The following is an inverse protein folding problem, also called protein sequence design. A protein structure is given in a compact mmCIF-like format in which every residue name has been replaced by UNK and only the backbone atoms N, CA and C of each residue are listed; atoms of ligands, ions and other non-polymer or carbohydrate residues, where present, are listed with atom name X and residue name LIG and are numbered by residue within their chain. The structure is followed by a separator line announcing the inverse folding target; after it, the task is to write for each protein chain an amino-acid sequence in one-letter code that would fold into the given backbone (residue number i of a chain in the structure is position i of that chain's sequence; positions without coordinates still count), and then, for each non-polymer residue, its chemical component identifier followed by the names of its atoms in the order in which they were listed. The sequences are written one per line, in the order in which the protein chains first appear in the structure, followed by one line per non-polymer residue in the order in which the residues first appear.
data_IF_828523246314
#
_entry.id   IF_828523246314
#
_cell.length_a   1.000
_cell.length_b   1.000
_cell.length_c   1.000
_cell.angle_alpha   90.00
_cell.angle_beta   90.00
_cell.angle_gamma   90.00
#
_symmetry.space_group_name_H-M   'P 1'
#
loop_
_entity.id
_entity.type
_entity.pdbx_description
1 polymer ?
#
# COMPACT_ATOMS: atom_id res chain seq x y z
N UNK A 1 34.47 -22.63 -16.46
CA UNK A 1 33.56 -22.99 -17.22
C UNK A 1 32.28 -21.53 -17.33
N UNK A 2 32.88 -20.88 -18.53
CA UNK A 2 32.29 -19.60 -18.47
C UNK A 2 30.96 -19.64 -18.72
N UNK A 3 29.61 -19.39 -18.52
CA UNK A 3 28.20 -19.31 -18.99
C UNK A 3 28.14 -18.26 -20.12
N UNK A 4 28.45 -19.19 -21.33
CA UNK A 4 27.95 -18.67 -22.44
C UNK A 4 26.47 -18.94 -22.59
N UNK A 5 25.44 -18.30 -22.46
CA UNK A 5 24.28 -18.33 -23.00
C UNK A 5 23.99 -17.19 -24.15
N UNK A 6 23.55 -17.95 -25.56
CA UNK A 6 23.19 -16.79 -26.79
C UNK A 6 22.29 -15.85 -25.85
N UNK A 7 22.43 -14.72 -25.26
CA UNK A 7 20.90 -13.73 -25.81
C UNK A 7 20.42 -13.72 -27.03
N UNK A 8 19.17 -14.17 -26.98
CA UNK A 8 18.11 -14.00 -28.39
C UNK A 8 17.88 -12.66 -28.46
N UNK A 9 17.56 -11.66 -28.93
CA UNK A 9 17.17 -10.61 -29.28
C UNK A 9 15.53 -10.14 -29.05
N UNK A 10 15.20 -11.21 -28.15
CA UNK A 10 14.02 -11.36 -27.66
C UNK A 10 13.47 -9.62 -26.72
N UNK A 11 14.52 -8.72 -26.78
CA UNK A 11 14.65 -7.63 -26.11
C UNK A 11 13.75 -6.30 -26.94
N UNK A 12 13.73 -6.71 -28.46
CA UNK A 12 13.20 -5.95 -29.75
C UNK A 12 11.82 -6.01 -29.90
N UNK A 13 11.46 -4.64 -29.53
CA UNK A 13 10.03 -4.51 -29.80
C UNK A 13 9.55 -3.34 -30.19
N UNK A 14 8.47 -2.62 -30.87
CA UNK A 14 7.77 -1.40 -31.51
C UNK A 14 8.16 -0.59 -30.55
N UNK A 15 8.16 -0.44 -29.06
CA UNK A 15 8.93 0.85 -28.04
C UNK A 15 10.14 0.66 -28.25
N UNK A 16 11.35 -0.44 -28.72
CA UNK A 16 12.44 -0.26 -28.20
C UNK A 16 13.10 -0.77 -29.69
N UNK A 17 12.61 -0.25 -30.60
CA UNK A 17 13.09 -0.55 -31.89
C UNK A 17 13.59 1.26 -32.16
N UNK A 18 13.06 2.01 -31.68
CA UNK A 18 13.34 3.15 -31.70
C UNK A 18 14.51 4.04 -30.59
N UNK A 19 14.98 3.37 -29.68
CA UNK A 19 15.57 3.55 -28.36
C UNK A 19 17.41 3.60 -29.29
N UNK A 20 17.95 4.43 -28.76
CA UNK A 20 19.26 5.08 -29.41
C UNK A 20 20.09 3.92 -28.61
N UNK A 21 20.92 3.54 -29.31
CA UNK A 21 21.91 2.34 -28.49
C UNK A 21 22.16 2.62 -26.93
N UNK A 22 22.58 4.00 -26.61
CA UNK A 22 23.20 4.61 -25.97
C UNK A 22 22.19 4.38 -24.42
N UNK A 23 20.94 4.09 -24.58
CA UNK A 23 19.89 3.79 -23.71
C UNK A 23 19.72 1.98 -23.66
N UNK A 24 20.55 0.96 -24.44
CA UNK A 24 20.29 0.43 -23.92
C UNK A 24 21.11 -0.12 -22.88
N UNK A 25 22.22 0.09 -22.31
CA UNK A 25 23.19 0.26 -21.62
C UNK A 25 22.66 -0.20 -20.21
N UNK A 26 21.48 0.60 -19.48
CA UNK A 26 20.10 0.59 -18.99
C UNK A 26 19.90 -0.71 -18.48
N UNK A 27 19.64 -1.64 -19.28
CA UNK A 27 18.79 -2.58 -19.66
C UNK A 27 19.21 -3.45 -18.04
N UNK A 28 18.50 -3.04 -16.92
CA UNK A 28 18.97 -4.50 -15.74
C UNK A 28 17.79 -5.29 -15.45
N UNK A 29 18.15 -6.75 -15.69
CA UNK A 29 17.49 -7.47 -15.46
C UNK A 29 16.44 -8.29 -16.70
N UNK A 30 16.24 -9.79 -16.22
CA UNK A 30 15.81 -10.88 -17.42
C UNK A 30 14.41 -10.47 -17.28
N UNK A 31 14.03 -9.01 -17.33
CA UNK A 31 12.49 -8.52 -17.37
C UNK A 31 12.13 -7.89 -19.13
N UNK A 32 11.16 -7.63 -19.67
CA UNK A 32 10.56 -7.83 -20.48
C UNK A 32 10.50 -5.74 -21.49
N UNK A 33 11.59 -5.41 -21.35
CA UNK A 33 11.77 -4.07 -21.93
C UNK A 33 12.93 -3.32 -21.06
N UNK A 34 13.66 -2.94 -21.69
CA UNK A 34 14.87 -1.76 -21.27
C UNK A 34 14.19 -0.33 -21.12
N UNK A 35 13.50 -0.37 -19.92
CA UNK A 35 12.76 0.89 -19.38
C UNK A 35 13.77 1.80 -18.76
N UNK A 36 14.10 3.25 -19.20
CA UNK A 36 14.85 4.09 -19.16
C UNK A 36 15.00 4.16 -17.77
N UNK A 37 16.05 4.34 -16.15
CA UNK A 37 16.26 4.38 -14.98
C UNK A 37 15.25 5.21 -14.84
N UNK A 38 14.76 6.10 -15.15
CA UNK A 38 13.75 7.21 -14.26
C UNK A 38 12.25 6.84 -14.85
N UNK A 39 12.25 6.12 -15.90
CA UNK A 39 10.77 5.57 -15.84
C UNK A 39 10.60 4.49 -15.17
N UNK A 40 10.98 3.61 -14.81
CA UNK A 40 10.51 2.67 -13.98
C UNK A 40 9.59 2.88 -13.29
N UNK A 41 8.83 2.69 -13.05
CA UNK A 41 7.59 2.61 -11.99
C UNK A 41 7.54 1.91 -10.70
N UNK A 42 8.57 2.51 -9.74
CA UNK A 42 9.12 2.37 -8.53
C UNK A 42 7.76 1.84 -7.76
N UNK A 43 8.09 1.53 -6.53
CA UNK A 43 7.13 1.42 -5.53
C UNK A 43 6.20 2.84 -5.27
N UNK A 44 5.31 3.06 -4.48
CA UNK A 44 4.23 4.08 -4.08
C UNK A 44 5.63 4.43 -3.33
N UNK A 45 5.78 6.27 -3.34
CA UNK A 45 6.73 6.49 -2.27
C UNK A 45 6.47 7.20 -0.83
N UNK A 46 5.55 6.26 -0.66
CA UNK A 46 4.73 5.97 0.95
C UNK A 46 5.56 6.99 1.55
N UNK A 47 6.78 6.17 1.88
CA UNK A 47 7.74 6.32 3.12
C UNK A 47 7.91 7.85 3.04
N UNK A 48 8.50 8.85 1.66
CA UNK A 48 9.05 10.07 1.40
C UNK A 48 7.67 10.84 2.26
N UNK A 49 6.32 10.30 1.40
CA UNK A 49 5.29 11.35 1.92
C UNK A 49 5.03 11.33 3.25
N UNK A 50 5.20 9.92 4.08
CA UNK A 50 5.03 10.08 5.52
C UNK A 50 6.16 11.08 6.35
N UNK A 51 7.05 11.02 5.57
CA UNK A 51 8.49 11.82 6.33
C UNK A 51 8.05 13.22 5.98
N UNK A 52 7.14 13.61 4.50
CA UNK A 52 7.11 15.06 4.71
C UNK A 52 5.99 15.61 5.65
N UNK A 53 4.69 14.37 5.73
CA UNK A 53 4.12 15.25 6.29
C UNK A 53 4.05 15.31 7.93
N UNK A 54 5.41 14.35 8.78
CA UNK A 54 6.03 14.96 9.91
C UNK A 54 6.41 16.76 10.03
N UNK A 55 6.65 16.92 9.01
CA UNK A 55 6.58 18.68 9.08
C UNK A 55 5.74 19.35 8.55
N UNK A 56 4.94 19.16 7.38
CA UNK A 56 3.69 19.47 6.63
C UNK A 56 2.61 19.99 7.86
N UNK A 57 2.16 18.65 8.37
CA UNK A 57 0.68 18.41 9.39
C UNK A 57 0.86 19.43 10.33
N UNK A 58 2.18 19.55 11.23
CA UNK A 58 2.23 20.63 12.40
C UNK A 58 2.56 22.50 11.73
N UNK A 59 2.48 23.01 10.62
CA UNK A 59 2.75 23.54 9.76
C UNK A 59 1.11 24.00 9.39
N UNK A 60 0.33 23.27 8.77
CA UNK A 60 -0.82 22.80 8.30
C UNK A 60 -1.82 23.64 10.10
N UNK A 61 -1.51 22.60 10.52
CA UNK A 61 -2.34 22.79 11.96
C UNK A 61 -2.28 24.02 12.88
N UNK A 62 -1.18 24.23 12.63
CA UNK A 62 -0.95 26.07 13.41
C UNK A 62 -1.30 27.37 12.59
N UNK A 63 -0.84 26.92 11.28
CA UNK A 63 -1.43 28.23 9.93
C UNK A 63 -3.16 28.23 10.37
N UNK A 64 -3.79 27.24 10.75
CA UNK A 64 -5.30 27.14 10.40
C UNK A 64 -6.00 27.01 11.65
N UNK A 65 -5.17 27.12 12.60
CA UNK A 65 -6.04 26.77 14.10
C UNK A 65 -6.54 26.07 14.26
N UNK A 66 -6.36 24.47 13.37
CA UNK A 66 -7.09 23.15 13.87
C UNK A 66 -6.89 22.31 15.48
N UNK A 67 -7.52 22.05 16.07
CA UNK A 67 -7.97 21.49 17.18
C UNK A 67 -7.79 19.88 16.92
N UNK A 68 -8.22 18.93 15.88
CA UNK A 68 -8.57 17.55 15.88
C UNK A 68 -8.03 18.26 14.68
N UNK A 69 -7.21 16.66 14.01
CA UNK A 69 -7.01 16.56 12.58
C UNK A 69 -6.39 14.80 12.40
N UNK A 70 -7.08 14.48 11.67
CA UNK A 70 -7.23 12.87 10.85
C UNK A 70 -6.49 13.20 9.65
N UNK A 71 -5.30 11.96 9.45
CA UNK A 71 -4.68 11.99 8.39
C UNK A 71 -4.91 10.74 7.61
N UNK A 72 -5.11 10.61 6.29
CA UNK A 72 -5.35 9.51 5.56
C UNK A 72 -4.70 9.70 4.83
N UNK A 73 -3.91 8.17 4.41
CA UNK A 73 -3.28 7.68 3.62
C UNK A 73 -3.83 7.05 2.39
N UNK A 74 -4.46 7.58 1.58
CA UNK A 74 -4.54 6.74 -0.01
C UNK A 74 -3.65 6.33 -0.52
N UNK A 75 -3.56 4.86 -0.84
CA UNK A 75 -2.47 4.33 -1.81
C UNK A 75 -2.99 2.89 -2.74
N UNK A 76 -2.36 3.15 -3.46
CA UNK A 76 -3.33 1.92 -4.55
C UNK A 76 -1.93 1.14 -4.73
N UNK A 77 -1.20 1.02 -4.09
CA UNK A 77 0.38 0.09 -3.93
C UNK A 77 1.04 0.34 -2.56
N UNK A 78 2.31 -0.62 -2.13
CA UNK A 78 2.65 -0.42 -0.85
C UNK A 78 4.45 0.81 -0.86
N UNK A 79 5.12 1.36 -0.17
CA UNK A 79 5.79 1.48 -0.05
C UNK A 79 7.53 0.17 -0.96
N UNK A 80 8.23 0.81 -0.92
CA UNK A 80 9.41 -0.16 -1.10
C UNK A 80 10.16 -0.05 0.45
N UNK A 81 11.03 -1.00 0.59
CA UNK A 81 11.94 -1.14 2.11
C UNK A 81 12.51 0.21 1.97
N UNK A 82 12.73 1.08 1.94
CA UNK A 82 14.27 2.51 1.56
C UNK A 82 15.62 1.50 1.91
N UNK A 83 16.41 1.28 0.95
CA UNK A 83 17.58 0.62 1.49
C UNK A 83 18.74 1.35 2.36
N UNK A 84 19.18 0.77 3.07
CA UNK A 84 19.45 1.00 4.15
C UNK A 84 21.14 2.23 4.03
N UNK A 85 21.30 2.34 2.49
CA UNK A 85 22.13 3.32 2.95
C UNK A 85 22.07 4.70 3.29
N UNK A 86 23.57 5.24 4.15
CA UNK A 86 23.70 6.52 4.71
C UNK A 86 23.85 7.26 3.46
N UNK A 87 23.95 8.80 3.37
CA UNK A 87 24.58 9.49 2.73
C UNK A 87 25.88 10.67 3.76
N UNK A 88 27.16 9.84 3.79
CA UNK A 88 28.07 10.68 4.57
C UNK A 88 28.54 11.93 4.01
N UNK A 89 28.62 12.90 4.54
CA UNK A 89 28.81 14.35 4.48
C UNK A 89 29.02 14.67 3.20
N UNK A 90 30.03 13.79 2.87
CA UNK A 90 30.95 14.02 1.24
C UNK A 90 30.05 13.48 0.06
N UNK A 91 28.46 13.61 0.30
CA UNK A 91 27.14 12.64 -0.50
C UNK A 91 27.47 10.87 -1.09
N UNK A 92 28.64 10.05 -0.42
CA UNK A 92 28.81 9.14 -0.74
C UNK A 92 27.64 8.44 0.16
N UNK A 93 27.82 7.37 -0.84
CA UNK A 93 26.30 6.30 -0.49
C UNK A 93 27.13 5.02 0.10
N UNK A 94 26.88 4.87 1.27
CA UNK A 94 27.32 4.03 2.67
C UNK A 94 26.17 2.97 2.72
N UNK A 95 26.22 1.77 2.43
CA UNK A 95 25.52 0.73 2.19
C UNK A 95 25.50 0.14 3.33
N UNK A 96 24.60 -0.26 3.99
CA UNK A 96 24.86 -0.93 5.92
C UNK A 96 25.45 -2.41 5.91
N UNK A 97 26.43 -2.52 6.56
CA UNK A 97 27.26 -3.54 6.03
C UNK A 97 25.94 -4.92 6.85
N UNK A 98 26.16 -6.22 6.93
CA UNK A 98 25.18 -7.20 7.19
C UNK A 98 25.45 -7.26 8.57
N UNK A 99 24.51 -6.94 9.56
CA UNK A 99 24.24 -6.93 10.48
C UNK A 99 24.60 -5.65 11.82
N UNK A 100 24.46 -4.77 11.04
CA UNK A 100 24.47 -3.43 11.72
C UNK A 100 23.08 -2.56 11.90
N UNK A 101 22.87 -2.52 12.98
CA UNK A 101 22.05 -1.55 13.71
C UNK A 101 21.81 -0.34 13.23
N UNK A 102 20.59 -0.44 12.32
CA UNK A 102 19.76 0.55 11.54
C UNK A 102 18.99 1.81 12.54
N UNK A 103 19.27 2.70 12.88
CA UNK A 103 18.35 3.24 14.17
C UNK A 103 18.03 4.75 13.23
N UNK A 104 17.03 4.92 13.84
CA UNK A 104 15.78 6.41 12.95
C UNK A 104 16.01 6.76 14.15
N UNK A 105 16.09 8.16 14.42
CA UNK A 105 15.83 9.34 15.15
C UNK A 105 15.39 10.62 14.79
N UNK A 106 14.57 10.66 15.74
CA UNK A 106 14.01 12.09 15.12
C UNK A 106 14.05 13.59 15.95
N UNK A 107 14.79 14.33 15.53
CA UNK A 107 15.43 15.45 15.37
C UNK A 107 14.06 16.11 16.37
N UNK A 108 13.30 16.40 16.13
CA UNK A 108 11.87 17.40 17.06
C UNK A 108 12.04 16.30 18.01
N UNK A 109 11.33 15.87 18.29
CA UNK A 109 11.24 14.96 19.82
C UNK A 109 12.34 13.98 20.30
N UNK A 110 13.26 13.93 19.32
CA UNK A 110 14.47 13.57 20.35
C UNK A 110 14.86 11.76 20.46
N UNK A 111 13.15 11.32 20.04
CA UNK A 111 12.75 9.45 20.02
C UNK A 111 13.81 9.21 19.08
N UNK A 112 14.37 8.03 19.46
CA UNK A 112 15.11 6.74 18.23
C UNK A 112 14.17 5.61 18.39
N UNK A 113 14.46 5.19 17.26
CA UNK A 113 13.47 3.60 16.95
C UNK A 113 14.24 3.43 16.20
N UNK A 114 14.63 1.74 16.89
CA UNK A 114 15.31 0.55 15.83
C UNK A 114 14.77 -0.61 15.13
N UNK A 115 14.93 -0.02 13.90
CA UNK A 115 14.38 -0.70 12.93
C UNK A 115 14.29 -2.39 12.70
N UNK A 116 15.26 -2.95 13.67
CA UNK A 116 15.27 -4.50 14.41
C UNK A 116 14.16 -4.58 14.83
N UNK A 117 13.23 -3.87 15.62
CA UNK A 117 11.99 -4.40 16.54
C UNK A 117 11.24 -4.32 15.48
N UNK A 118 11.03 -4.01 14.27
CA UNK A 118 9.80 -4.03 13.51
C UNK A 118 10.26 -5.35 12.54
N UNK A 119 10.99 -6.24 12.89
CA UNK A 119 11.61 -7.27 12.08
C UNK A 119 9.96 -8.11 11.64
N UNK A 120 9.01 -8.36 12.47
CA UNK A 120 7.63 -9.19 12.02
C UNK A 120 6.56 -8.35 11.29
N UNK A 121 7.05 -7.03 10.88
CA UNK A 121 6.45 -6.43 9.71
C UNK A 121 6.91 -6.70 8.35
N UNK A 122 5.57 -6.95 7.36
CA UNK A 122 6.28 -6.71 6.11
C UNK A 122 6.89 -5.86 5.40
N UNK A 123 6.60 -4.42 6.05
CA UNK A 123 6.91 -3.36 5.84
C UNK A 123 8.17 -2.40 7.23
N UNK A 124 9.03 -2.68 7.39
CA UNK A 124 9.58 -2.65 8.38
C UNK A 124 9.70 -0.68 8.63
N UNK A 125 10.55 -0.44 7.54
CA UNK A 125 10.57 0.95 7.51
C UNK A 125 9.26 1.95 7.46
N UNK A 126 8.34 1.32 6.72
CA UNK A 126 7.32 2.51 6.63
C UNK A 126 6.48 2.12 7.93
N UNK A 127 6.56 1.18 9.02
CA UNK A 127 6.00 1.16 9.87
C UNK A 127 6.51 2.30 10.84
N UNK A 128 7.68 1.50 11.03
CA UNK A 128 8.53 2.31 11.97
C UNK A 128 8.35 4.32 11.74
N UNK A 129 8.44 4.49 10.46
CA UNK A 129 7.84 6.30 9.98
C UNK A 129 6.70 6.24 10.46
N UNK A 130 5.51 5.36 10.07
CA UNK A 130 4.05 5.70 10.78
C UNK A 130 4.70 5.99 12.21
N UNK A 131 4.86 5.44 12.91
CA UNK A 131 5.19 5.60 14.51
C UNK A 131 5.70 6.83 14.91
N UNK A 132 6.88 6.71 13.86
CA UNK A 132 7.69 8.04 14.34
C UNK A 132 6.25 9.72 13.94
N UNK A 133 5.52 9.49 13.38
CA UNK A 133 4.76 10.17 12.62
C UNK A 133 3.54 10.28 13.43
N UNK A 134 3.08 9.12 14.33
CA UNK A 134 2.42 9.60 15.71
C UNK A 134 2.73 9.88 16.50
N UNK A 135 4.01 9.54 17.00
CA UNK A 135 4.88 10.38 17.95
C UNK A 135 5.00 11.71 17.58
N UNK A 136 5.35 12.35 17.04
CA UNK A 136 5.71 13.97 16.83
C UNK A 136 4.20 14.44 16.63
N UNK A 137 3.26 14.52 15.54
CA UNK A 137 2.37 14.81 15.58
C UNK A 137 1.14 14.57 16.24
N UNK A 138 0.97 13.76 17.24
CA UNK A 138 -0.21 12.91 17.76
C UNK A 138 -1.44 12.76 17.09
N UNK A 139 -1.49 12.21 16.01
CA UNK A 139 -2.58 12.17 15.23
C UNK A 139 -2.77 10.36 14.63
N UNK A 140 -4.35 10.30 15.08
CA UNK A 140 -4.45 8.93 14.04
C UNK A 140 -4.24 8.71 13.19
N UNK A 141 -3.96 7.95 12.82
CA UNK A 141 -3.03 7.44 11.52
C UNK A 141 -4.16 5.97 10.86
N UNK A 142 -4.49 6.57 9.62
CA UNK A 142 -5.19 5.43 8.58
C UNK A 142 -5.61 5.15 7.59
N UNK A 143 -4.92 4.01 7.15
CA UNK A 143 -4.87 3.45 5.69
C UNK A 143 -5.75 2.83 5.40
N UNK A 144 -5.61 3.05 3.78
CA UNK A 144 -6.19 2.37 2.84
C UNK A 144 -5.58 1.22 1.98
N UNK A 145 -5.68 0.04 2.11
CA UNK A 145 -4.81 -0.51 1.00
C UNK A 145 -5.96 -1.02 -0.10
N UNK A 146 -6.11 -0.88 -1.27
CA UNK A 146 -7.07 -0.96 -2.55
C UNK A 146 -6.09 -2.46 -3.22
N UNK A 147 -6.59 -3.51 -2.76
CA UNK A 147 -6.04 -4.82 -3.37
C UNK A 147 -6.70 -5.05 -5.04
N UNK A 148 -5.53 -5.39 -5.51
CA UNK A 148 -5.64 -5.57 -7.04
C UNK A 148 -6.36 -6.90 -6.82
N UNK A 149 -8.41 -6.95 -7.47
CA UNK A 149 -9.03 -8.27 -7.38
C UNK A 149 -9.04 -8.74 -9.18
N UNK A 150 -8.89 -9.51 -8.99
CA UNK A 150 -8.94 -9.85 -10.57
C UNK A 150 -11.10 -10.87 -10.49
N UNK A 151 -11.74 -10.73 -11.26
CA UNK A 151 -12.95 -11.85 -11.39
C UNK A 151 -13.59 -11.84 -9.52
N UNK A 152 -13.47 -10.67 -9.12
CA UNK A 152 -13.95 -10.30 -7.50
C UNK A 152 -13.06 -11.28 -6.50
N UNK A 153 -11.63 -11.50 -6.52
CA UNK A 153 -11.19 -12.14 -6.01
C UNK A 153 -9.68 -11.27 -5.50
N UNK A 154 -9.24 -11.52 -4.24
CA UNK A 154 -7.97 -10.83 -4.10
C UNK A 154 -7.02 -11.98 -3.81
N UNK A 155 -5.70 -11.51 -4.38
CA UNK A 155 -4.78 -12.45 -4.13
C UNK A 155 -4.34 -12.99 -3.36
N UNK A 156 -3.64 -14.02 -2.57
CA UNK A 156 -3.47 -14.67 -1.35
C UNK A 156 -2.30 -13.89 -0.87
N UNK A 157 -1.50 -13.48 -1.70
CA UNK A 157 -0.50 -12.13 -1.53
C UNK A 157 -0.65 -11.30 -0.87
N UNK A 158 -1.61 -10.38 -1.35
CA UNK A 158 -1.66 -9.28 -0.81
C UNK A 158 -2.93 -9.47 0.94
N UNK A 159 -3.36 -10.77 0.86
CA UNK A 159 -3.88 -10.80 2.20
C UNK A 159 -2.86 -11.26 2.96
N UNK A 160 -1.96 -12.25 3.09
CA UNK A 160 -1.14 -12.56 3.57
C UNK A 160 0.46 -11.35 3.78
N UNK A 161 0.17 -10.54 2.94
CA UNK A 161 1.29 -9.27 3.15
C UNK A 161 0.36 -8.44 4.38
N UNK A 162 -1.39 -7.97 4.02
CA UNK A 162 -1.70 -7.47 4.87
C UNK A 162 -2.27 -7.62 6.59
N UNK A 163 -2.39 -9.35 6.32
CA UNK A 163 -2.87 -10.55 7.82
C UNK A 163 -1.55 -11.51 8.22
N UNK A 164 -0.51 -10.93 7.84
CA UNK A 164 0.17 -12.22 8.16
C UNK A 164 -0.30 -13.51 9.59
N UNK A 165 0.09 -14.76 8.90
CA UNK A 165 -0.35 -15.84 9.84
C UNK A 165 -1.71 -16.20 9.97
N UNK A 166 -2.60 -15.31 9.69
CA UNK A 166 -4.05 -15.67 9.91
C UNK A 166 -4.87 -16.34 9.28
N UNK A 167 -6.38 -16.83 9.79
CA UNK A 167 -6.71 -18.06 8.70
C UNK A 167 -7.25 -17.29 7.32
N UNK A 168 -6.91 -17.52 6.24
CA UNK A 168 -6.87 -16.70 4.82
C UNK A 168 -8.45 -17.49 4.89
N UNK A 169 -9.38 -18.48 5.07
CA UNK A 169 -10.67 -19.21 4.65
C UNK A 169 -11.73 -18.01 5.43
N UNK A 170 -11.03 -17.68 6.89
CA UNK A 170 -11.94 -16.63 7.55
C UNK A 170 -12.01 -15.07 7.15
N UNK A 171 -10.43 -15.22 6.30
CA UNK A 171 -10.65 -13.23 6.05
C UNK A 171 -11.47 -13.26 5.02
N UNK A 172 -11.29 -14.04 4.02
CA UNK A 172 -12.05 -14.30 2.73
C UNK A 172 -13.52 -14.36 2.92
N UNK A 173 -14.30 -14.74 4.06
CA UNK A 173 -14.96 -15.31 4.37
C UNK A 173 -15.83 -14.10 4.95
N UNK A 174 -15.08 -12.71 5.96
CA UNK A 174 -15.08 -11.98 6.19
C UNK A 174 -15.53 -10.62 5.32
N UNK A 175 -14.11 -10.63 4.28
CA UNK A 175 -13.72 -10.12 3.06
C UNK A 175 -14.99 -9.90 2.45
N UNK A 176 -15.97 -10.97 2.12
CA UNK A 176 -17.05 -11.12 1.42
C UNK A 176 -18.05 -10.97 1.94
N UNK A 177 -18.18 -10.68 3.28
CA UNK A 177 -19.41 -10.41 3.99
C UNK A 177 -19.23 -8.73 4.16
N UNK A 178 -18.61 -8.19 5.11
CA UNK A 178 -18.63 -7.12 4.97
C UNK A 178 -17.30 -6.37 3.87
N UNK A 179 -17.37 -6.70 2.79
CA UNK A 179 -16.40 -5.90 1.81
C UNK A 179 -15.06 -5.28 2.04
N UNK A 180 -14.82 -5.31 3.80
CA UNK A 180 -13.50 -4.49 4.25
C UNK A 180 -12.98 -5.82 5.57
N UNK A 181 -11.70 -5.75 5.35
CA UNK A 181 -10.94 -6.28 6.74
C UNK A 181 -10.09 -4.98 7.05
N UNK A 182 -10.51 -4.88 8.39
CA UNK A 182 -9.36 -4.11 9.46
C UNK A 182 -8.48 -4.58 9.50
N UNK A 183 -6.94 -3.88 9.61
CA UNK A 183 -5.42 -4.62 10.19
C UNK A 183 -5.45 -3.67 11.08
N UNK A 184 -5.33 -4.12 12.68
CA UNK A 184 -5.01 -2.67 14.00
C UNK A 184 -3.04 -3.55 13.22
N UNK A 185 -2.28 -3.70 12.56
CA UNK A 185 -1.28 -4.41 12.73
C UNK A 185 -0.38 -3.46 11.05
N UNK A 186 0.78 -3.48 11.21
CA UNK A 186 1.47 -2.50 9.61
C UNK A 186 1.75 -0.97 10.13
N UNK A 187 1.27 -0.86 11.75
CA UNK A 187 1.47 0.97 12.02
C UNK A 187 1.08 1.87 11.77
N UNK A 188 -0.23 1.36 11.45
CA UNK A 188 -1.78 2.06 11.10
C UNK A 188 -2.14 1.89 12.88
N UNK A 189 -3.28 3.23 12.97
CA UNK A 189 -3.94 2.81 14.34
C UNK A 189 -5.35 1.74 13.61
N UNK A 190 -5.52 1.96 12.32
CA UNK A 190 -7.06 1.31 11.35
C UNK A 190 -6.02 1.00 9.75
N UNK A 191 -5.75 0.34 9.66
CA UNK A 191 -5.25 -0.35 8.41
C UNK A 191 -6.62 -1.04 7.38
N UNK A 192 -7.17 -0.54 6.38
CA UNK A 192 -8.78 -0.82 5.92
C UNK A 192 -7.89 -1.68 4.69
N UNK A 193 -8.36 -2.84 4.37
CA UNK A 193 -7.68 -3.77 3.22
C UNK A 193 -9.30 -3.59 2.13
N UNK A 194 -9.34 -3.37 1.02
CA UNK A 194 -10.63 -3.68 0.17
C UNK A 194 -9.96 -4.18 -1.12
N UNK A 195 -10.75 -4.46 -1.69
CA UNK A 195 -11.04 -5.09 -2.93
C UNK A 195 -11.19 -4.86 -3.90
N UNK A 196 -10.20 -3.95 -5.14
CA UNK A 196 -10.39 -3.09 -5.72
C UNK A 196 -10.96 -3.64 -7.00
N UNK A 197 -10.86 -2.64 -8.28
CA UNK A 197 -11.36 -3.32 -9.31
C UNK A 197 -13.00 -3.36 -9.52
N UNK A 198 -13.48 -4.25 -9.99
CA UNK A 198 -14.70 -4.34 -10.11
C UNK A 198 -15.92 -4.33 -9.04
N UNK A 199 -14.95 -4.64 -8.00
CA UNK A 199 -15.74 -4.80 -6.39
C UNK A 199 -16.25 -3.17 -5.92
N UNK A 200 -15.59 -2.20 -6.04
CA UNK A 200 -15.45 -0.94 -5.81
C UNK A 200 -16.91 -0.42 -6.96
N UNK A 201 -17.04 -1.04 -8.16
CA UNK A 201 -18.43 -0.39 -8.41
C UNK A 201 -19.94 -0.26 -7.49
N UNK A 202 -20.08 0.88 -7.10
CA UNK A 202 -21.22 1.28 -6.63
C UNK A 202 -22.63 0.18 -7.42
N UNK A 203 -23.21 -1.24 -6.74
CA UNK A 203 -24.37 -1.48 -7.50
C UNK A 203 -25.25 -0.56 -7.11
N UNK A 204 -25.77 0.71 -7.49
CA UNK A 204 -26.82 1.51 -7.52
C UNK A 204 -28.39 0.52 -7.58
N UNK A 205 -28.08 -0.91 -7.50
CA UNK A 205 -29.12 -1.45 -8.09
C UNK A 205 -30.70 -1.28 -7.61
N UNK A 206 -31.71 -1.31 -8.60
CA UNK A 206 -33.18 -1.33 -8.20
C UNK A 206 -33.25 -2.16 -7.20
N UNK A 207 -34.24 -1.37 -6.32
CA UNK A 207 -35.18 -2.76 -5.67
C UNK A 207 -35.99 -3.44 -6.59
N UNK A 208 -35.70 -4.86 -6.88
CA UNK A 208 -36.26 -6.00 -7.84
C UNK A 208 -37.39 -6.58 -6.88
N UNK A 209 -38.61 -5.76 -6.74
CA UNK A 209 -39.90 -6.35 -6.26
C UNK A 209 -40.96 -6.27 -7.46
N UNK A 210 -41.42 -7.29 -7.18
CA UNK A 210 -42.54 -7.15 -8.44
C UNK A 210 -43.99 -7.62 -7.60
N UNK A 211 -45.45 -7.29 -8.25
CA UNK A 211 -46.39 -7.83 -8.22
C UNK A 211 -46.70 -8.93 -7.62
N UNK A 212 -45.81 -10.02 -8.84
CA UNK A 212 -46.19 -11.42 -8.37
C UNK A 212 -45.50 -12.13 -7.32
N UNK A 213 -44.69 -11.12 -6.54
CA UNK A 213 -43.84 -12.13 -5.71
C UNK A 213 -44.33 -12.26 -4.02
N UNK A 214 -44.43 -13.32 -3.75
CA UNK A 214 -45.02 -13.67 -2.12
C UNK A 214 -44.63 -12.36 -1.17
N UNK A 215 -45.40 -12.05 0.14
CA UNK A 215 -45.25 -11.42 0.69
C UNK A 215 -43.82 -11.53 1.55
N UNK A 216 -43.23 -12.72 1.82
CA UNK A 216 -41.93 -13.06 2.39
C UNK A 216 -40.84 -12.73 1.54
N UNK A 217 -40.90 -12.64 -0.18
CA UNK A 217 -39.67 -12.98 -1.18
C UNK A 217 -39.79 -11.03 -0.82
N UNK A 218 -41.29 -10.35 -1.44
CA UNK A 218 -40.78 -9.22 -1.03
C UNK A 218 -39.94 -8.48 0.34
N UNK A 219 -40.54 -9.18 1.49
CA UNK A 219 -39.92 -8.56 2.72
C UNK A 219 -38.46 -8.70 2.51
N UNK A 220 -37.75 -9.70 1.98
CA UNK A 220 -36.60 -10.15 1.97
C UNK A 220 -36.04 -9.55 0.88
N UNK A 221 -36.16 -9.56 -0.10
CA UNK A 221 -35.98 -8.01 -1.49
C UNK A 221 -35.89 -6.78 -1.07
N UNK A 222 -36.52 -6.17 0.07
CA UNK A 222 -36.31 -4.59 0.46
C UNK A 222 -35.52 -5.01 1.51
N UNK A 223 -35.14 -6.09 2.56
CA UNK A 223 -34.41 -6.02 3.65
C UNK A 223 -32.41 -6.33 2.69
N UNK A 224 -32.27 -7.38 1.80
CA UNK A 224 -31.21 -7.22 0.94
C UNK A 224 -30.99 -5.66 0.46
N UNK A 225 -31.99 -5.25 0.23
CA UNK A 225 -31.73 -4.07 -0.99
C UNK A 225 -31.38 -3.22 -0.03
N UNK A 226 -32.00 -2.97 1.46
CA UNK A 226 -31.57 -2.04 2.34
C UNK A 226 -30.29 -2.38 2.47
N UNK A 227 -29.73 -3.66 3.14
CA UNK A 227 -28.27 -4.36 3.48
C UNK A 227 -27.18 -4.12 2.63
N UNK A 228 -27.88 -3.81 1.34
CA UNK A 228 -26.52 -3.43 0.08
C UNK A 228 -26.20 -1.72 0.36
N UNK A 229 -27.74 -1.17 0.51
CA UNK A 229 -27.04 0.37 0.19
C UNK A 229 -26.25 0.64 1.87
N UNK A 230 -26.74 0.08 2.79
CA UNK A 230 -26.12 0.48 3.88
C UNK A 230 -24.27 -0.09 3.94
N UNK A 231 -24.21 -1.20 3.17
CA UNK A 231 -22.78 -1.93 3.36
C UNK A 231 -21.93 -1.02 2.36
N UNK A 232 -22.57 -0.10 1.22
CA UNK A 232 -22.35 0.78 0.26
C UNK A 232 -21.80 1.88 0.64
N UNK A 233 -22.38 2.59 1.69
CA UNK A 233 -22.25 3.49 2.51
C UNK A 233 -20.98 3.92 3.30
N UNK A 234 -20.37 2.33 3.86
CA UNK A 234 -19.81 2.84 5.17
C UNK A 234 -17.95 2.55 4.28
N UNK A 235 -18.37 2.18 3.12
CA UNK A 235 -16.92 2.65 2.09
C UNK A 235 -16.77 3.73 1.32
#
# INVERSE_FOLDING_TARGET
RGYGGRYDDSWKNEITEYLPEEHLNFARYNSVLPIPDGWNLGGTPLNGAIVNAMKFIPMYRSKNNIQKLNVVFITDGASNDSSNWRIGDDFEKEFSRGGEKVVYTDPVTKKSYNRAEYRGYNQRTTTLLLKMLKDRVKCNVVGFFLAAASRGRVSNHDLQYVFPNQDMKELRKTLRKDKVLVSETQGYDEYYFVAGGSSLKIDDGELDVNGDMTRGKMAKGFTNYMRGKVVNRVL
#
